data_IF_175893768278
#
_entry.id   IF_175893768278
#
_cell.length_a   1.000
_cell.length_b   1.000
_cell.length_c   1.000
_cell.angle_alpha   90.00
_cell.angle_beta   90.00
_cell.angle_gamma   90.00
#
_symmetry.space_group_name_H-M   'P 1'
#
loop_
_entity.id
_entity.type
_entity.pdbx_description
1 polymer ?
#
# COMPACT_ATOMS: atom_id res chain seq x y z
N UNK A 1 -3.51 -23.70 2.95
CA UNK A 1 -2.72 -22.77 1.95
C UNK A 1 -2.10 -22.21 2.60
N UNK A 2 -0.69 -22.39 2.26
CA UNK A 2 0.47 -21.66 2.58
C UNK A 2 0.72 -20.66 1.33
N UNK A 3 0.82 -19.18 1.99
CA UNK A 3 1.18 -17.59 1.60
C UNK A 3 2.24 -17.19 2.37
N UNK A 4 3.11 -17.54 1.21
CA UNK A 4 4.43 -16.31 1.75
C UNK A 4 4.43 -14.68 1.51
N UNK A 5 4.22 -13.95 2.63
CA UNK A 5 4.35 -12.51 2.94
C UNK A 5 5.64 -12.11 3.54
N UNK A 6 5.61 -11.04 2.90
CA UNK A 6 7.08 -10.53 2.94
C UNK A 6 7.32 -9.08 2.42
N UNK A 7 7.78 -8.52 3.18
CA UNK A 7 7.95 -6.95 2.59
C UNK A 7 9.78 -6.88 3.03
N UNK A 8 9.80 -6.04 1.95
CA UNK A 8 11.58 -6.31 1.34
C UNK A 8 12.03 -4.59 0.45
N UNK A 9 12.67 -3.94 0.63
CA UNK A 9 12.86 -2.53 -0.07
C UNK A 9 14.53 -2.84 -0.43
N UNK A 10 14.69 -2.40 -1.09
CA UNK A 10 15.94 -2.50 -1.54
C UNK A 10 16.42 -1.33 -2.67
N UNK A 11 17.47 -0.51 -2.46
CA UNK A 11 18.37 0.34 -3.16
C UNK A 11 18.65 -0.49 -4.21
N UNK A 12 19.61 -1.37 -3.82
CA UNK A 12 20.15 -3.02 -4.51
C UNK A 12 21.17 -2.17 -5.95
N UNK A 13 20.80 -2.59 -6.74
CA UNK A 13 21.77 -2.81 -7.86
C UNK A 13 21.74 -2.07 -8.83
N UNK A 14 20.69 -1.45 -8.90
CA UNK A 14 19.62 -0.96 -10.13
C UNK A 14 19.22 0.53 -10.30
N UNK A 15 19.30 1.12 -9.05
CA UNK A 15 19.26 2.24 -9.17
C UNK A 15 19.59 2.70 -7.89
N UNK A 16 20.22 4.05 -7.59
CA UNK A 16 20.83 4.82 -6.87
C UNK A 16 19.94 5.35 -5.50
N UNK A 17 19.01 5.75 -5.97
CA UNK A 17 17.98 6.15 -5.16
C UNK A 17 16.47 4.89 -4.84
N UNK A 18 16.06 5.08 -3.82
CA UNK A 18 15.26 4.00 -3.55
C UNK A 18 13.66 4.14 -3.86
N UNK A 19 12.84 4.39 -4.37
CA UNK A 19 11.51 4.96 -4.44
C UNK A 19 10.27 3.83 -3.93
N UNK A 20 10.66 2.72 -3.41
CA UNK A 20 10.21 1.74 -2.71
C UNK A 20 10.22 2.10 -1.55
N UNK A 21 8.72 1.60 -1.00
CA UNK A 21 8.43 2.12 0.37
C UNK A 21 7.88 0.79 0.74
N UNK A 22 7.54 0.21 1.96
CA UNK A 22 7.18 -0.94 2.71
C UNK A 22 6.75 -0.46 3.97
N UNK A 23 5.98 -1.87 4.26
CA UNK A 23 5.13 -1.28 5.71
C UNK A 23 4.95 -2.57 6.19
N UNK A 24 5.44 -3.07 7.55
CA UNK A 24 5.36 -4.13 8.10
C UNK A 24 4.60 -3.98 9.43
N UNK A 25 3.23 -3.93 9.98
CA UNK A 25 3.28 -4.09 11.03
C UNK A 25 2.94 -5.47 12.12
N UNK A 26 3.44 -5.00 13.29
CA UNK A 26 3.13 -6.28 14.09
C UNK A 26 1.67 -7.10 14.22
N UNK A 27 0.89 -6.22 15.13
CA UNK A 27 -0.41 -6.87 14.94
C UNK A 27 -1.37 -5.39 15.80
N UNK A 28 -2.31 -5.70 15.02
CA UNK A 28 -3.47 -4.56 14.93
C UNK A 28 -4.85 -5.50 15.04
N UNK A 29 -5.34 -5.25 16.11
CA UNK A 29 -6.86 -5.81 15.80
C UNK A 29 -6.67 -7.20 15.66
N UNK A 30 -5.40 -7.87 15.81
CA UNK A 30 -5.60 -9.48 15.71
C UNK A 30 -5.04 -9.43 13.87
N UNK A 31 -4.96 -8.55 13.47
CA UNK A 31 -4.47 -8.54 12.08
C UNK A 31 -2.88 -8.44 12.04
N UNK A 32 -2.14 -8.82 10.77
CA UNK A 32 -1.28 -8.24 10.37
C UNK A 32 -1.15 -7.93 9.18
N UNK A 33 0.13 -7.07 8.62
CA UNK A 33 -0.52 -5.81 8.14
C UNK A 33 0.68 -5.89 6.90
N UNK A 34 1.05 -6.27 5.38
CA UNK A 34 2.63 -6.08 4.59
C UNK A 34 2.08 -5.12 3.59
N UNK A 35 2.88 -3.81 2.99
CA UNK A 35 2.60 -3.30 2.04
C UNK A 35 4.10 -3.27 2.04
N UNK A 36 4.04 -3.05 0.71
CA UNK A 36 5.01 -2.69 -0.86
C UNK A 36 4.48 -1.75 -1.61
N UNK A 37 5.15 -0.60 -1.56
CA UNK A 37 4.88 0.32 -3.25
C UNK A 37 6.38 0.62 -3.70
N UNK A 38 6.17 0.56 -4.91
CA UNK A 38 7.31 0.87 -5.94
C UNK A 38 6.56 2.13 -6.87
N UNK A 39 7.43 3.31 -6.32
CA UNK A 39 7.42 4.46 -6.79
C UNK A 39 7.76 5.13 -8.29
N UNK A 40 7.10 5.75 -9.17
CA UNK A 40 7.81 6.41 -10.19
C UNK A 40 7.42 7.77 -10.29
N UNK A 41 8.48 8.76 -10.30
CA UNK A 41 8.10 10.38 -11.00
C UNK A 41 9.18 10.38 -11.14
N UNK A 42 9.42 11.95 -11.68
CA UNK A 42 10.58 12.86 -11.51
C UNK A 42 10.62 13.47 -9.79
N UNK A 43 11.54 14.39 -9.73
CA UNK A 43 11.57 15.06 -8.44
C UNK A 43 11.75 14.41 -6.97
N UNK A 44 11.74 13.25 -7.05
CA UNK A 44 11.37 12.79 -5.82
C UNK A 44 9.88 12.20 -5.99
N UNK A 45 8.98 12.30 -7.13
CA UNK A 45 7.76 12.33 -7.18
C UNK A 45 7.39 10.51 -6.99
N UNK A 46 8.12 9.93 -6.80
CA UNK A 46 8.58 8.40 -7.16
C UNK A 46 8.17 7.75 -5.35
N UNK A 47 9.37 8.89 -4.49
CA UNK A 47 9.50 8.37 -3.23
C UNK A 47 7.99 8.94 -2.92
N UNK A 48 7.48 10.12 -2.40
CA UNK A 48 6.62 11.16 -2.38
C UNK A 48 4.86 10.10 -2.54
N UNK A 49 4.96 9.39 -3.96
CA UNK A 49 4.03 8.69 -3.94
C UNK A 49 3.53 7.20 -3.11
N UNK A 50 4.68 6.47 -3.38
CA UNK A 50 5.00 5.39 -2.37
C UNK A 50 4.71 5.30 -0.90
N UNK A 51 5.11 6.09 -0.90
CA UNK A 51 4.85 7.20 1.06
C UNK A 51 3.47 7.14 1.38
N UNK A 52 2.91 8.03 0.50
CA UNK A 52 1.68 8.50 0.52
C UNK A 52 0.38 7.24 0.36
N UNK A 53 0.82 6.59 -0.72
CA UNK A 53 0.12 5.62 -0.82
C UNK A 53 0.25 4.38 0.21
N UNK A 54 1.35 3.99 0.96
CA UNK A 54 1.62 3.34 1.76
C UNK A 54 0.75 3.74 3.20
N UNK A 55 1.11 4.88 3.55
CA UNK A 55 -0.09 5.68 4.74
C UNK A 55 -1.40 5.82 4.60
N UNK A 56 -1.66 5.93 3.27
CA UNK A 56 -3.24 6.61 3.12
C UNK A 56 -4.06 5.08 3.24
N UNK A 57 -3.51 3.81 2.73
CA UNK A 57 -4.10 2.64 2.49
C UNK A 57 -3.74 1.88 4.04
N UNK A 58 -2.86 2.29 5.00
CA UNK A 58 -2.59 1.91 6.22
C UNK A 58 -3.43 2.54 6.66
N UNK A 59 -3.69 3.32 7.12
CA UNK A 59 -4.69 4.54 7.88
C UNK A 59 -5.94 4.10 7.50
N UNK A 60 -6.44 4.22 6.24
CA UNK A 60 -7.87 3.82 5.77
C UNK A 60 -7.67 2.30 6.45
N UNK A 61 -7.24 0.99 6.65
CA UNK A 61 -7.31 -0.52 6.85
C UNK A 61 -7.63 -0.11 8.74
N UNK A 62 -6.64 0.68 9.29
CA UNK A 62 -6.59 0.28 10.75
C UNK A 62 -7.35 1.05 11.29
N UNK A 63 -8.52 2.19 10.42
CA UNK A 63 -9.72 2.95 11.20
C UNK A 63 -11.27 2.32 10.91
N UNK A 64 -10.52 1.91 9.41
CA UNK A 64 -12.09 1.10 9.65
C UNK A 64 -12.21 -0.19 9.81
N UNK A 65 -11.15 -1.34 9.98
CA UNK A 65 -11.28 -2.82 10.37
C UNK A 65 -12.20 -3.00 11.52
N UNK A 66 -11.97 -2.47 12.59
CA UNK A 66 -13.00 -2.70 13.57
C UNK A 66 -14.32 -2.34 13.13
N UNK A 67 -14.78 -1.81 12.10
CA UNK A 67 -16.18 -1.43 12.43
C UNK A 67 -17.20 -2.34 10.94
N UNK A 68 -15.92 -3.10 10.52
CA UNK A 68 -16.80 -3.83 9.13
C UNK A 68 -16.75 -5.19 9.57
N UNK A 69 -17.73 -6.14 9.69
CA UNK A 69 -17.72 -7.58 9.67
C UNK A 69 -16.51 -7.91 8.88
N UNK A 70 -16.63 -9.38 9.56
CA UNK A 70 -14.81 -9.94 9.99
C UNK A 70 -15.08 -11.27 8.52
N UNK A 71 -16.02 -11.64 7.73
CA UNK A 71 -16.39 -12.38 6.87
C UNK A 71 -15.42 -11.94 5.36
N UNK A 72 -15.31 -12.67 4.83
CA UNK A 72 -14.08 -12.78 3.74
C UNK A 72 -14.17 -12.21 2.66
N UNK A 73 -15.97 -11.48 2.06
CA UNK A 73 -16.32 -10.78 1.53
C UNK A 73 -15.65 -9.03 2.03
N UNK A 74 -15.79 -8.90 3.15
CA UNK A 74 -15.92 -7.50 3.84
C UNK A 74 -14.73 -7.37 3.79
N UNK A 75 -13.58 -8.15 3.98
CA UNK A 75 -12.12 -7.45 4.09
C UNK A 75 -11.79 -7.60 3.19
N UNK A 76 -12.10 -8.69 1.48
CA UNK A 76 -11.72 -8.28 0.38
C UNK A 76 -11.88 -6.84 0.05
N UNK A 77 -13.32 -6.08 0.85
CA UNK A 77 -14.02 -4.66 0.32
C UNK A 77 -12.54 -3.91 0.92
N UNK A 78 -12.62 -4.08 2.22
CA UNK A 78 -11.87 -3.33 2.73
C UNK A 78 -10.31 -2.78 2.24
N UNK A 79 -9.65 -3.98 1.63
CA UNK A 79 -8.62 -3.74 1.27
C UNK A 79 -8.75 -3.15 -0.44
N UNK A 80 -9.45 -3.65 -0.63
CA UNK A 80 -10.17 -2.75 -2.10
C UNK A 80 -9.96 -1.69 -2.53
N UNK A 81 -11.37 -0.83 -0.97
CA UNK A 81 -11.88 -0.04 -0.79
C UNK A 81 -9.89 1.22 -0.42
N UNK A 82 -9.41 0.67 0.37
CA UNK A 82 -8.12 1.05 1.35
C UNK A 82 -7.55 1.77 -0.23
N UNK A 83 -6.93 0.80 -1.10
CA UNK A 83 -6.27 1.04 -2.72
C UNK A 83 -6.82 2.10 -3.51
N UNK A 84 -8.06 1.97 -3.44
CA UNK A 84 -8.51 3.22 -4.24
C UNK A 84 -8.39 4.44 -3.72
N UNK A 85 -9.08 4.74 -1.89
CA UNK A 85 -8.70 5.49 -1.27
C UNK A 85 -7.42 6.16 -1.42
N UNK A 86 -6.23 5.22 -1.75
CA UNK A 86 -4.63 5.41 -1.48
C UNK A 86 -4.56 6.24 -2.99
N UNK A 87 -5.29 5.82 -3.74
CA UNK A 87 -4.89 6.32 -5.57
C UNK A 87 -5.57 7.58 -5.29
N UNK A 88 -6.85 7.87 -4.65
CA UNK A 88 -7.14 8.94 -4.73
C UNK A 88 -5.99 10.20 -4.15
N UNK A 89 -5.73 10.02 -3.22
CA UNK A 89 -4.50 10.60 -2.35
C UNK A 89 -3.61 10.85 -3.20
N UNK A 90 -2.98 9.64 -3.85
CA UNK A 90 -1.85 10.40 -4.63
C UNK A 90 -2.29 11.19 -5.50
N UNK A 91 -2.91 10.66 -6.31
CA UNK A 91 -4.00 11.66 -7.61
C UNK A 91 -4.30 13.32 -6.90
N UNK A 92 -4.50 13.16 -6.22
CA UNK A 92 -4.80 14.80 -5.67
C UNK A 92 -3.32 15.21 -5.63
N UNK A 93 -2.49 14.40 -4.89
CA UNK A 93 -1.24 15.19 -4.16
C UNK A 93 -0.34 16.09 -5.58
N UNK A 94 -0.47 15.11 -6.62
CA UNK A 94 0.11 15.37 -8.04
C UNK A 94 -0.66 16.13 -8.61
N UNK A 95 -1.54 16.71 -8.51
CA UNK A 95 -2.71 17.76 -9.07
C UNK A 95 -1.99 19.13 -8.09
N UNK A 96 -1.57 19.10 -7.04
CA UNK A 96 -1.21 20.47 -6.38
C UNK A 96 -0.25 20.97 -6.86
N UNK A 97 0.77 20.38 -6.89
CA UNK A 97 2.12 20.43 -7.56
C UNK A 97 2.87 20.27 -8.80
N UNK A 98 3.19 20.88 -10.02
CA UNK A 98 3.89 20.71 -10.92
C UNK A 98 4.58 19.73 -10.83
N UNK A 99 5.98 19.74 -9.99
CA UNK A 99 6.66 18.86 -9.85
C UNK A 99 6.41 17.48 -9.85
N UNK A 100 5.25 17.47 -9.10
CA UNK A 100 4.86 15.99 -8.80
C UNK A 100 3.78 15.14 -9.85
N UNK A 101 3.70 16.28 -11.05
CA UNK A 101 2.98 15.62 -11.87
C UNK A 101 3.06 14.44 -12.97
N UNK A 102 2.63 14.11 -13.08
CA UNK A 102 2.95 12.36 -13.39
C UNK A 102 3.35 11.64 -12.45
N UNK A 103 3.21 11.77 -11.33
CA UNK A 103 3.58 10.63 -10.06
C UNK A 103 2.72 9.64 -9.92
N UNK A 104 3.62 8.58 -9.51
CA UNK A 104 2.91 7.25 -9.24
C UNK A 104 3.59 6.39 -8.54
N UNK A 105 2.35 5.07 -8.05
CA UNK A 105 3.06 4.17 -7.85
C UNK A 105 2.44 2.89 -7.75
N UNK A 106 2.88 1.54 -7.78
CA UNK A 106 2.35 0.47 -7.67
C UNK A 106 1.94 0.45 -6.09
N UNK A 107 1.18 -0.62 -5.77
CA UNK A 107 0.83 -0.91 -4.18
C UNK A 107 0.18 -2.56 -3.99
N UNK A 108 0.68 -3.24 -3.42
CA UNK A 108 0.47 -4.43 -2.45
C UNK A 108 0.38 -4.33 -1.05
N UNK A 109 -0.74 -4.79 -1.23
CA UNK A 109 -1.37 -5.20 0.34
C UNK A 109 -1.90 -6.45 0.80
N UNK A 110 -1.04 -7.03 1.63
CA UNK A 110 -1.38 -8.58 2.05
C UNK A 110 -1.81 -8.11 3.52
N UNK A 111 -2.62 -8.43 3.90
CA UNK A 111 -3.83 -8.62 5.37
C UNK A 111 -4.01 -10.08 5.68
N UNK A 112 -3.31 -10.20 6.90
CA UNK A 112 -3.57 -11.58 7.49
C UNK A 112 -4.72 -11.42 8.71
N UNK A 113 -5.35 -12.46 8.85
CA UNK A 113 -6.45 -12.23 9.91
C UNK A 113 -7.13 -13.58 10.06
N UNK A 114 -6.94 -14.39 11.43
CA UNK A 114 -7.98 -15.31 11.11
C UNK A 114 -7.18 -16.53 10.46
N UNK A 115 -5.96 -16.79 10.15
CA UNK A 115 -4.96 -17.52 9.53
C UNK A 115 -5.58 -17.25 8.33
N UNK A 116 -5.99 -16.17 7.56
CA UNK A 116 -6.61 -16.29 6.28
C UNK A 116 -5.43 -15.23 5.48
N UNK A 117 -5.64 -15.49 4.23
CA UNK A 117 -4.53 -14.24 3.72
C UNK A 117 -5.49 -13.18 2.54
N UNK A 118 -5.47 -12.21 2.41
CA UNK A 118 -5.96 -11.39 1.87
C UNK A 118 -4.91 -10.62 0.98
N UNK A 119 -4.77 -10.44 -0.49
CA UNK A 119 -3.88 -10.12 -1.18
C UNK A 119 -4.85 -8.83 -1.77
N UNK A 120 -4.20 -7.37 -2.16
CA UNK A 120 -5.09 -6.61 -3.35
C UNK A 120 -3.48 -6.12 -3.63
N UNK A 121 -3.58 -5.98 -5.18
CA UNK A 121 -2.68 -5.43 -5.64
C UNK A 121 -3.44 -4.75 -7.04
N UNK A 122 -2.03 -3.37 -7.23
CA UNK A 122 -2.87 -2.31 -7.99
C UNK A 122 -1.02 -1.98 -8.87
N UNK A 123 -1.36 -1.87 -10.06
CA UNK A 123 0.07 -1.14 -10.75
C UNK A 123 0.52 -2.81 -11.59
N UNK A 124 1.93 -2.24 -12.26
CA UNK A 124 2.59 -3.05 -13.03
C UNK A 124 3.99 -3.37 -12.22
N UNK A 125 3.76 -4.46 -11.14
CA UNK A 125 4.77 -4.78 -10.68
C UNK A 125 5.28 -6.52 -11.01
#
# INVERSE_FOLDING_TARGET
>A
MMIKAYARSDVGRVRDLNEDYFYVSNSLDDIQLFMLADGMGGCNGGEIASRLAIEAAKNYIENNFKDIEKDKDSIIQLVASSMEYANMVVYEKSRENKELEGMGTTLEICLIYNNKVFIGHVGDS
#
